data_IF_000628708267
#
_entry.id   IF_000628708267
#
_cell.length_a   1.000
_cell.length_b   1.000
_cell.length_c   1.000
_cell.angle_alpha   90.00
_cell.angle_beta   90.00
_cell.angle_gamma   90.00
#
_symmetry.space_group_name_H-M   'P 1'
#
loop_
_entity.id
_entity.type
_entity.pdbx_description
1 polymer ?
#
# COMPACT_ATOMS: atom_id res chain seq x y z
N UNK A 1 -10.09 36.91 22.80
CA UNK A 1 -10.85 35.49 22.29
C UNK A 1 -10.05 34.95 21.30
N UNK A 2 -8.93 34.23 21.53
CA UNK A 2 -7.59 33.99 19.91
C UNK A 2 -8.72 33.17 18.76
N UNK A 3 -8.72 33.52 17.70
CA UNK A 3 -8.90 32.39 16.70
C UNK A 3 -7.45 31.50 16.54
N UNK A 4 -7.99 30.24 17.37
CA UNK A 4 -6.86 29.03 16.79
C UNK A 4 -7.12 28.28 15.45
N UNK A 5 -6.56 29.03 14.53
CA UNK A 5 -6.54 28.81 13.26
C UNK A 5 -5.28 27.14 13.39
N UNK A 6 -5.31 26.18 13.54
CA UNK A 6 -4.79 24.74 13.20
C UNK A 6 -4.76 25.04 12.03
N UNK A 7 -3.95 25.38 11.17
CA UNK A 7 -3.24 25.27 10.07
C UNK A 7 -2.34 23.57 9.74
N UNK A 8 -3.69 23.52 8.94
CA UNK A 8 -3.51 21.65 8.88
C UNK A 8 -1.61 22.15 8.05
N UNK A 9 -0.58 21.06 8.47
CA UNK A 9 0.48 21.40 7.55
C UNK A 9 0.26 21.02 6.66
N UNK A 10 0.25 21.62 5.42
CA UNK A 10 0.08 20.91 4.05
C UNK A 10 1.17 20.42 3.86
N UNK A 11 1.18 18.65 3.92
CA UNK A 11 2.03 17.62 4.03
C UNK A 11 2.27 17.78 2.03
N UNK A 12 3.04 18.62 1.94
CA UNK A 12 4.07 18.19 0.23
C UNK A 12 4.20 16.90 0.41
N UNK A 13 3.37 16.23 -0.11
CA UNK A 13 3.63 14.57 -0.28
C UNK A 13 4.64 14.63 -1.94
N UNK A 14 5.85 14.71 -1.40
CA UNK A 14 6.84 14.13 -2.19
C UNK A 14 6.83 12.91 -2.71
N UNK A 15 6.04 12.86 -4.33
CA UNK A 15 6.06 11.93 -5.01
C UNK A 15 8.01 11.66 -5.26
N UNK A 16 8.12 10.45 -4.52
CA UNK A 16 9.69 9.84 -4.96
C UNK A 16 9.44 8.89 -6.46
N UNK A 17 8.47 8.60 -6.78
CA UNK A 17 8.39 7.88 -8.29
C UNK A 17 8.92 8.62 -9.20
N UNK A 18 9.16 7.74 -10.60
CA UNK A 18 9.34 8.26 -11.31
C UNK A 18 8.50 9.90 -11.97
N UNK A 19 8.79 10.38 -12.71
CA UNK A 19 8.22 11.71 -13.27
C UNK A 19 7.53 10.88 -14.55
N UNK A 20 6.25 10.96 -14.66
CA UNK A 20 5.43 10.63 -16.08
C UNK A 20 5.17 11.36 -16.68
N UNK A 21 5.30 11.37 -18.27
CA UNK A 21 4.24 12.27 -19.15
C UNK A 21 2.89 11.63 -18.84
N UNK A 22 1.97 12.85 -19.62
CA UNK A 22 0.20 12.74 -19.35
C UNK A 22 0.16 11.46 -21.02
N UNK A 23 -0.04 10.03 -20.57
CA UNK A 23 -0.50 9.35 -21.43
C UNK A 23 0.89 7.85 -21.14
N UNK A 24 1.78 8.32 -20.44
CA UNK A 24 2.51 7.38 -20.03
C UNK A 24 2.27 6.37 -19.09
N UNK A 25 2.17 5.17 -19.09
CA UNK A 25 2.17 3.86 -18.05
C UNK A 25 3.39 3.68 -17.35
N UNK A 26 3.66 3.49 -16.22
CA UNK A 26 4.64 2.83 -14.88
C UNK A 26 4.46 1.21 -14.94
N UNK A 27 5.05 0.30 -15.64
CA UNK A 27 5.06 -1.09 -15.47
C UNK A 27 5.96 -1.91 -14.24
N UNK A 28 4.94 -2.66 -13.37
CA UNK A 28 5.56 -3.46 -12.51
C UNK A 28 4.85 -4.79 -12.33
N UNK A 29 5.44 -5.79 -11.79
CA UNK A 29 4.96 -7.13 -12.12
C UNK A 29 4.40 -7.35 -10.94
N UNK A 30 3.02 -7.99 -10.89
CA UNK A 30 2.50 -8.62 -9.70
C UNK A 30 2.52 -9.91 -9.35
N UNK A 31 3.46 -10.02 -8.78
CA UNK A 31 3.50 -11.94 -8.58
C UNK A 31 2.43 -12.37 -7.42
N UNK A 32 1.57 -13.10 -7.32
CA UNK A 32 0.16 -13.55 -7.33
C UNK A 32 0.59 -15.10 -6.26
N UNK A 33 0.79 -15.36 -5.26
CA UNK A 33 0.67 -16.85 -4.98
C UNK A 33 -0.39 -17.02 -4.06
N UNK A 34 -1.69 -17.50 -4.78
CA UNK A 34 -2.44 -18.34 -4.00
C UNK A 34 -2.59 -19.64 -3.47
N UNK A 35 -2.91 -19.87 -2.55
CA UNK A 35 -3.01 -21.01 -1.73
C UNK A 35 -4.01 -21.34 -0.81
N UNK A 36 -4.40 -22.43 -0.61
CA UNK A 36 -5.56 -22.88 0.27
C UNK A 36 -5.50 -22.26 1.43
N UNK A 37 -4.53 -21.65 1.96
CA UNK A 37 -4.34 -20.90 3.64
C UNK A 37 -4.36 -19.91 3.66
N UNK A 38 -3.55 -19.00 1.98
CA UNK A 38 -3.22 -17.58 1.94
C UNK A 38 -3.08 -17.21 0.52
N UNK A 39 -3.15 -15.82 0.68
CA UNK A 39 -2.96 -15.21 -0.78
C UNK A 39 -2.25 -14.42 -0.61
N UNK A 40 -0.61 -14.08 -1.25
CA UNK A 40 -0.19 -13.47 -1.27
C UNK A 40 -0.03 -12.17 -2.53
N UNK A 41 0.28 -11.28 -2.40
CA UNK A 41 0.06 -10.23 -3.53
C UNK A 41 1.13 -9.48 -3.66
N UNK A 42 2.61 -9.61 -4.27
CA UNK A 42 4.10 -9.14 -4.28
C UNK A 42 4.35 -8.42 -5.55
N UNK A 43 4.25 -7.02 -5.74
CA UNK A 43 4.68 -6.25 -6.38
C UNK A 43 5.84 -5.44 -6.46
N UNK A 44 6.55 -6.14 -7.61
CA UNK A 44 7.57 -5.98 -8.26
C UNK A 44 8.36 -4.89 -9.29
N UNK A 45 9.50 -3.98 -9.34
CA UNK A 45 10.29 -3.94 -10.63
C UNK A 45 10.34 -4.95 -11.78
N UNK A 46 10.17 -4.37 -12.84
CA UNK A 46 10.58 -5.04 -14.15
C UNK A 46 11.73 -6.73 -14.02
N UNK A 47 12.72 -6.42 -12.91
CA UNK A 47 13.74 -7.29 -12.98
C UNK A 47 13.53 -8.07 -11.87
N UNK A 48 12.25 -7.70 -10.97
CA UNK A 48 11.80 -8.39 -10.19
C UNK A 48 12.17 -8.52 -8.49
N UNK A 49 13.37 -8.00 -8.53
CA UNK A 49 14.48 -7.68 -7.23
C UNK A 49 14.10 -6.79 -6.35
N UNK A 50 13.21 -5.82 -6.99
CA UNK A 50 13.32 -4.53 -6.06
C UNK A 50 11.64 -4.91 -5.83
N UNK A 51 11.56 -4.44 -4.71
CA UNK A 51 9.67 -4.84 -4.06
C UNK A 51 9.01 -3.70 -3.62
N UNK A 52 8.04 -3.07 -4.66
CA UNK A 52 7.79 -1.94 -3.95
C UNK A 52 6.69 -2.26 -3.41
N UNK A 53 5.47 -3.45 -3.31
CA UNK A 53 4.65 -3.64 -2.37
C UNK A 53 4.58 -4.91 -2.30
N UNK A 54 4.19 -5.09 -0.79
CA UNK A 54 3.85 -6.58 -0.41
C UNK A 54 2.86 -6.44 0.59
N UNK A 55 2.06 -7.61 0.17
CA UNK A 55 0.51 -7.83 1.19
C UNK A 55 0.06 -9.29 1.02
N UNK A 56 -0.38 -9.81 2.11
CA UNK A 56 -1.13 -11.04 2.51
C UNK A 56 -2.51 -10.52 2.76
N UNK A 57 -3.19 -12.40 2.29
CA UNK A 57 -5.05 -11.87 2.47
C UNK A 57 -5.08 -12.07 4.22
N UNK A 58 -4.05 -12.61 4.75
CA UNK A 58 -4.15 -12.70 6.06
C UNK A 58 -4.40 -11.15 7.19
N UNK A 59 -3.31 -10.51 6.36
CA UNK A 59 -2.78 -9.13 6.27
C UNK A 59 -4.10 -8.31 6.95
N UNK A 60 -5.21 -8.49 6.17
CA UNK A 60 -6.38 -7.71 5.41
C UNK A 60 -8.12 -8.31 6.09
N UNK A 61 -7.57 -9.32 6.06
CA UNK A 61 -8.63 -10.06 7.06
C UNK A 61 -8.47 -10.00 8.48
N UNK A 62 -9.55 -10.14 9.72
CA UNK A 62 -9.93 -10.20 10.57
C UNK A 62 -10.26 -11.74 10.82
N UNK A 63 -9.47 -12.48 11.35
CA UNK A 63 -9.55 -14.14 11.65
C UNK A 63 -11.02 -14.28 12.10
N UNK A 64 -12.09 -15.21 11.60
CA UNK A 64 -13.63 -15.27 12.24
C UNK A 64 -13.49 -16.11 13.69
N UNK A 65 -12.25 -16.32 14.21
CA UNK A 65 -12.17 -16.92 15.85
C UNK A 65 -11.12 -16.26 16.85
N UNK A 66 -11.48 -14.53 17.14
CA UNK A 66 -10.51 -14.46 17.99
C UNK A 66 -10.94 -13.18 18.54
N UNK A 67 -12.00 -13.22 19.54
CA UNK A 67 -12.39 -12.43 20.45
C UNK A 67 -11.17 -10.85 20.79
N UNK A 68 -11.34 -9.92 21.04
CA UNK A 68 -10.88 -8.68 21.19
C UNK A 68 -10.59 -7.42 20.27
N UNK A 69 -11.11 -6.38 20.83
CA UNK A 69 -10.54 -5.00 19.85
C UNK A 69 -12.44 -4.42 20.47
N UNK A 70 -11.96 -4.31 21.61
CA UNK A 70 -12.74 -2.79 21.86
C UNK A 70 -12.79 -1.58 21.04
N UNK A 71 -13.45 -0.69 20.89
CA UNK A 71 -14.24 0.48 21.09
C UNK A 71 -12.45 1.43 20.19
#
# INVERSE_FOLDING_TARGET
MAPNTTANPATNATSLGPEVKDGELVFGVARIFASFNDTFVHVTDLSGRETIARVTGGMKAKAAGGADGSK
#
